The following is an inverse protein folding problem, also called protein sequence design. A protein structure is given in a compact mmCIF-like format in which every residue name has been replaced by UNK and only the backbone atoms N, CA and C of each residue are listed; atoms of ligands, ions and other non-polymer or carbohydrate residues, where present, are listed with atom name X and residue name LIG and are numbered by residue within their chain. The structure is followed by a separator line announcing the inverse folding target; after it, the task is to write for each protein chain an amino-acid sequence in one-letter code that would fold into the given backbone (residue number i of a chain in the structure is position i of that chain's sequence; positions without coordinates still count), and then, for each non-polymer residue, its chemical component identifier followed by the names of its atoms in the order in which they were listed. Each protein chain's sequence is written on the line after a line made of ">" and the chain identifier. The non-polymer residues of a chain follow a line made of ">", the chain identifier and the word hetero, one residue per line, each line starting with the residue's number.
data_IF_195112707686
#
_entry.id   IF_195112707686
#
_cell.length_a   1.000
_cell.length_b   1.000
_cell.length_c   1.000
_cell.angle_alpha   90.00
_cell.angle_beta   90.00
_cell.angle_gamma   90.00
#
_symmetry.space_group_name_H-M   'P 1'
#
loop_
_entity.id
_entity.type
_entity.pdbx_description
1 polymer ?
#
# COMPACT_ATOMS: atom_id res chain seq x y z
N UNK A 1 3.22 0.17 -15.48
CA UNK A 1 2.35 1.13 -15.90
C UNK A 1 2.37 2.35 -16.90
N UNK A 2 0.76 2.78 -17.12
CA UNK A 2 1.18 3.79 -18.27
C UNK A 2 1.07 5.30 -17.84
N UNK A 3 1.46 5.80 -18.69
CA UNK A 3 1.87 7.43 -17.65
C UNK A 3 0.16 8.03 -17.66
N UNK A 4 -0.38 8.97 -16.51
CA UNK A 4 -0.69 9.81 -16.62
C UNK A 4 -0.90 10.89 -17.18
N UNK A 5 -2.18 11.52 -18.13
CA UNK A 5 -1.49 12.56 -18.24
C UNK A 5 -1.83 13.41 -16.83
N UNK A 6 -1.87 14.96 -16.78
CA UNK A 6 -1.59 15.99 -15.59
C UNK A 6 -3.55 15.76 -15.12
N UNK A 7 -4.40 15.96 -16.01
CA UNK A 7 -5.77 15.69 -15.46
C UNK A 7 -6.13 14.70 -15.07
N UNK A 8 -5.53 13.61 -15.58
CA UNK A 8 -5.78 11.96 -15.04
C UNK A 8 -5.08 11.87 -14.03
N UNK A 9 -3.86 12.35 -13.62
CA UNK A 9 -3.59 12.29 -12.18
C UNK A 9 -4.66 12.35 -11.38
N UNK A 10 -4.59 13.96 -11.56
CA UNK A 10 -5.48 14.94 -10.61
C UNK A 10 -6.88 14.44 -10.31
N UNK A 11 -7.63 14.07 -11.47
CA UNK A 11 -8.62 13.46 -11.08
C UNK A 11 -8.58 11.86 -10.12
N UNK A 12 -7.83 10.98 -10.47
CA UNK A 12 -7.21 9.70 -9.54
C UNK A 12 -6.59 10.11 -8.22
N UNK A 13 -6.44 11.43 -7.95
CA UNK A 13 -5.67 11.65 -6.60
C UNK A 13 -7.21 12.18 -5.78
N UNK A 14 -7.82 12.73 -6.24
CA UNK A 14 -9.34 13.70 -5.86
C UNK A 14 -9.96 12.54 -5.35
N UNK A 15 -10.36 11.50 -6.75
CA UNK A 15 -10.87 10.41 -6.16
C UNK A 15 -10.39 9.50 -5.44
N UNK A 16 -9.10 9.26 -4.96
CA UNK A 16 -8.62 8.28 -3.66
C UNK A 16 -8.78 9.07 -2.28
N UNK A 17 -8.58 10.72 -2.29
CA UNK A 17 -9.18 11.45 -1.56
C UNK A 17 -10.40 11.35 -1.14
N UNK A 18 -11.64 11.51 -1.91
CA UNK A 18 -12.92 11.15 -1.52
C UNK A 18 -12.98 10.08 -0.85
N UNK A 19 -12.52 8.97 -1.34
CA UNK A 19 -13.05 7.99 -0.80
C UNK A 19 -12.32 7.72 0.09
N UNK A 20 -11.14 7.62 0.62
CA UNK A 20 -10.45 7.79 1.60
C UNK A 20 -10.54 8.42 3.21
N UNK A 21 -10.66 9.88 3.03
CA UNK A 21 -10.43 11.04 3.84
C UNK A 21 -11.68 10.59 4.80
N UNK A 22 -12.91 9.84 4.73
CA UNK A 22 -13.44 9.52 5.91
C UNK A 22 -13.52 8.43 6.50
N UNK A 23 -12.36 7.43 5.87
CA UNK A 23 -11.84 6.22 6.92
C UNK A 23 -10.09 6.41 7.60
N UNK A 24 -9.61 7.59 7.24
CA UNK A 24 -8.11 7.72 7.69
C UNK A 24 -7.60 8.83 7.42
N UNK A 25 -6.31 9.06 7.30
CA UNK A 25 -5.69 9.88 6.75
C UNK A 25 -5.20 9.98 5.29
N UNK A 26 -5.55 11.26 4.67
CA UNK A 26 -4.77 11.34 3.22
C UNK A 26 -3.67 12.76 3.45
N UNK A 27 -2.72 12.17 2.99
CA UNK A 27 -1.61 12.99 3.15
C UNK A 27 -0.59 13.53 1.24
N UNK A 28 -0.37 14.50 0.58
CA UNK A 28 -0.13 14.66 -0.38
C UNK A 28 1.05 15.78 -0.18
N UNK A 29 2.24 15.09 -0.36
CA UNK A 29 3.98 15.72 -0.58
C UNK A 29 4.25 15.76 -1.57
N UNK A 30 4.47 16.96 -1.69
CA UNK A 30 6.27 17.48 -3.06
C UNK A 30 7.08 17.19 -2.42
N UNK A 31 7.78 16.38 -2.92
CA UNK A 31 9.42 15.94 -2.65
C UNK A 31 10.15 16.46 -3.77
N UNK A 32 10.97 17.43 -3.31
CA UNK A 32 12.45 18.03 -3.77
C UNK A 32 11.45 19.62 -4.35
N UNK A 33 12.55 20.09 -4.26
CA UNK A 33 12.53 21.84 -4.95
C UNK A 33 11.75 21.84 -6.24
N UNK A 34 11.56 21.34 -6.74
CA UNK A 34 11.12 21.44 -8.89
C UNK A 34 9.48 20.83 -8.81
N UNK A 35 8.97 19.91 -7.86
CA UNK A 35 7.72 19.49 -7.80
C UNK A 35 7.52 18.75 -8.58
N UNK A 36 8.85 17.94 -9.14
CA UNK A 36 8.40 16.93 -10.27
C UNK A 36 8.30 15.43 -9.49
N UNK A 37 8.22 15.39 -8.32
CA UNK A 37 8.12 14.44 -7.74
C UNK A 37 7.09 14.48 -6.87
N UNK A 38 5.73 13.69 -6.36
CA UNK A 38 4.64 13.62 -5.72
C UNK A 38 4.55 12.30 -4.83
N UNK A 39 4.35 11.82 -3.55
CA UNK A 39 4.17 10.95 -2.58
C UNK A 39 2.96 11.33 -2.58
N UNK A 40 2.22 10.31 -2.77
CA UNK A 40 0.61 10.34 -2.13
C UNK A 40 0.69 9.12 -0.81
N UNK A 41 0.42 9.37 0.85
CA UNK A 41 0.43 8.38 1.33
C UNK A 41 -1.30 8.49 2.15
N UNK A 42 -1.60 7.10 2.30
CA UNK A 42 -3.24 6.84 3.17
C UNK A 42 -3.03 5.88 4.26
N UNK A 43 -2.85 6.55 5.30
CA UNK A 43 -3.03 5.75 6.71
C UNK A 43 -4.62 5.39 7.01
N UNK A 44 -5.07 4.38 7.04
CA UNK A 44 -6.48 3.98 7.61
C UNK A 44 -5.82 3.20 8.98
N UNK A 45 -6.75 4.10 9.50
CA UNK A 45 -6.91 2.90 11.13
C UNK A 45 -8.39 2.95 11.31
N UNK A 46 -8.52 1.69 11.71
CA UNK A 46 -9.52 1.02 11.56
C UNK A 46 -10.37 1.26 13.03
N UNK A 47 -11.59 2.26 12.93
CA UNK A 47 -12.20 2.63 14.07
C UNK A 47 -12.94 1.73 15.17
N UNK A 48 -12.34 1.34 16.05
CA UNK A 48 -12.89 0.26 17.43
C UNK A 48 -14.42 0.65 17.74
N UNK A 49 -14.91 -0.45 17.87
CA UNK A 49 -16.56 0.07 18.66
C UNK A 49 -16.23 0.33 19.89
N UNK A 50 -16.66 1.46 20.29
CA UNK A 50 -17.51 2.49 21.00
C UNK A 50 -17.42 1.53 22.28
N UNK A 51 -16.63 1.63 22.98
CA UNK A 51 -16.49 0.62 24.56
C UNK A 51 -15.86 -0.35 24.59
N UNK A 52 -14.52 -0.95 23.77
CA UNK A 52 -14.16 -2.04 23.71
C UNK A 52 -12.77 -1.39 23.52
N UNK A 53 -11.17 -1.93 23.99
CA UNK A 53 -10.13 -1.35 23.74
C UNK A 53 -10.45 -1.66 22.10
N UNK A 54 -10.12 -0.71 21.61
CA UNK A 54 -10.56 -0.27 20.33
C UNK A 54 -9.30 -1.45 19.39
N UNK A 55 -9.83 -2.50 18.78
CA UNK A 55 -9.08 -3.34 17.66
C UNK A 55 -8.26 -2.33 16.45
N UNK A 56 -9.00 -0.85 16.09
CA UNK A 56 -8.19 0.14 15.78
C UNK A 56 -7.07 0.64 15.41
N UNK A 57 -6.29 0.55 16.69
CA UNK A 57 -4.71 0.35 17.18
C UNK A 57 -4.32 -0.82 16.49
N UNK A 58 -4.89 -1.90 16.33
CA UNK A 58 -4.59 -3.35 16.02
C UNK A 58 -4.50 -3.28 14.52
N UNK A 59 -4.89 -2.97 13.59
CA UNK A 59 -5.14 -3.14 12.39
C UNK A 59 -4.65 -1.84 11.59
N UNK A 60 -3.82 -1.64 10.83
CA UNK A 60 -3.11 -0.67 9.97
C UNK A 60 -3.49 -0.77 8.25
N UNK A 61 -4.42 -0.20 7.72
CA UNK A 61 -3.76 0.19 6.44
C UNK A 61 -2.82 1.10 5.93
N UNK A 62 -1.59 0.97 5.61
CA UNK A 62 -1.00 1.94 4.90
C UNK A 62 -0.82 1.75 3.46
N UNK A 63 -0.94 3.04 2.86
CA UNK A 63 -0.56 2.78 1.06
C UNK A 63 0.13 4.39 0.68
N UNK A 64 1.18 4.14 0.11
CA UNK A 64 2.38 4.90 -0.13
C UNK A 64 2.52 4.75 -2.15
N UNK A 65 1.98 6.11 -2.53
CA UNK A 65 2.37 6.05 -4.11
C UNK A 65 3.34 7.36 -4.55
N UNK A 66 4.87 6.54 -5.21
CA UNK A 66 5.51 8.14 -5.59
C UNK A 66 5.52 8.13 -7.26
N UNK A 67 4.95 9.25 -7.49
CA UNK A 67 4.95 9.88 -8.53
C UNK A 67 5.63 10.26 -9.41
N UNK A 68 6.02 10.18 -10.37
CA UNK A 68 6.99 11.49 -11.40
C UNK A 68 6.68 12.10 -12.76
N UNK A 69 6.89 13.61 -12.28
CA UNK A 69 6.40 13.90 -13.94
C UNK A 69 7.55 14.09 -15.26
N UNK A 70 6.98 13.43 -16.09
CA UNK A 70 7.61 13.22 -17.10
C UNK A 70 7.52 13.88 -18.39
N UNK A 71 7.96 13.87 -19.63
CA UNK A 71 7.43 14.68 -21.16
C UNK A 71 5.83 13.94 -21.18
N UNK A 72 5.60 13.30 -21.08
CA UNK A 72 4.49 12.28 -21.55
C UNK A 72 3.63 12.52 -20.45
N UNK A 73 3.62 12.65 -19.25
CA UNK A 73 2.78 12.77 -17.91
C UNK A 73 3.25 12.45 -16.35
N UNK A 74 2.14 12.50 -15.64
CA UNK A 74 2.75 11.59 -14.74
C UNK A 74 3.27 9.83 -14.36
N UNK A 75 4.48 9.61 -13.71
CA UNK A 75 4.45 8.06 -13.77
C UNK A 75 4.35 7.59 -12.51
N UNK A 76 3.93 6.51 -11.95
CA UNK A 76 3.74 6.50 -11.10
C UNK A 76 5.23 5.10 -11.10
N UNK A 77 6.45 5.51 -9.98
CA UNK A 77 7.88 4.52 -9.63
C UNK A 77 8.10 4.04 -9.08
N UNK A 78 7.01 3.62 -8.14
CA UNK A 78 7.30 3.33 -6.54
C UNK A 78 5.71 3.27 -6.18
N UNK A 79 5.06 1.95 -5.68
CA UNK A 79 4.47 1.89 -4.26
C UNK A 79 4.65 1.11 -3.40
N UNK A 80 4.41 1.42 -2.21
CA UNK A 80 3.96 0.58 -0.77
C UNK A 80 2.34 0.45 -0.55
N UNK A 81 1.85 -0.70 -0.57
CA UNK A 81 0.62 -1.37 -0.49
C UNK A 81 0.57 -2.13 1.06
N UNK A 82 0.48 -1.76 2.48
CA UNK A 82 0.60 -2.57 3.21
C UNK A 82 -0.63 -2.68 3.87
N UNK A 83 -0.75 -4.03 4.35
CA UNK A 83 -1.62 -4.48 5.77
C UNK A 83 -0.90 -5.02 6.86
N UNK A 84 -1.15 -3.90 8.06
CA UNK A 84 -0.29 -4.58 8.89
C UNK A 84 -1.27 -4.89 10.21
N UNK A 85 -0.93 -6.56 10.76
CA UNK A 85 -1.98 -7.05 11.79
C UNK A 85 -1.29 -6.81 13.10
N UNK A 86 -1.10 -5.05 14.07
CA UNK A 86 -0.22 -5.54 14.90
C UNK A 86 -0.55 -6.16 16.18
N UNK A 87 -1.56 -6.99 15.97
CA UNK A 87 -1.74 -7.84 17.34
C UNK A 87 -1.15 -9.45 17.11
N UNK A 88 -0.41 -9.83 16.18
CA UNK A 88 0.61 -10.55 15.91
C UNK A 88 1.66 -10.43 15.42
N UNK A 89 2.13 -9.07 14.61
CA UNK A 89 2.98 -8.80 14.47
C UNK A 89 3.12 -9.34 12.58
N UNK A 90 2.02 -9.50 12.31
CA UNK A 90 1.95 -10.21 10.74
C UNK A 90 1.89 -9.20 9.75
N UNK A 91 2.26 -9.32 8.79
CA UNK A 91 2.12 -8.25 7.21
C UNK A 91 1.88 -8.55 6.19
N UNK A 92 0.85 -8.29 5.27
CA UNK A 92 0.87 -8.44 3.97
C UNK A 92 1.00 -7.39 3.44
N UNK A 93 1.83 -7.42 2.01
CA UNK A 93 1.89 -6.05 1.34
C UNK A 93 2.35 -6.34 -0.18
N UNK A 94 2.55 -5.31 -1.42
CA UNK A 94 2.03 -5.10 -2.56
C UNK A 94 3.27 -3.91 -2.74
N UNK A 95 4.23 -4.38 -2.77
CA UNK A 95 5.87 -3.05 -3.77
C UNK A 95 5.83 -3.02 -5.24
N UNK A 96 6.46 -1.61 -5.37
CA UNK A 96 7.43 -1.73 -6.63
C UNK A 96 8.49 -0.52 -6.25
N UNK A 97 9.46 -1.23 -5.62
CA UNK A 97 10.73 -1.09 -5.70
C UNK A 97 12.03 -1.63 -6.12
N UNK A 98 13.26 -1.02 -6.50
CA UNK A 98 14.11 -1.84 -6.23
C UNK A 98 14.35 -2.97 -5.36
N UNK A 99 14.42 -3.71 -5.58
CA UNK A 99 15.44 -5.40 -4.96
C UNK A 99 17.04 -5.28 -5.81
N UNK A 100 17.77 -5.49 -4.28
CA UNK A 100 18.78 -5.64 -4.36
C UNK A 100 19.37 -6.30 -6.08
N UNK A 101 20.63 -5.65 -6.80
CA UNK A 101 20.83 -6.13 -7.61
C UNK A 101 20.01 -6.12 -9.10
N UNK A 102 18.38 -5.86 -8.42
CA UNK A 102 17.28 -5.43 -9.98
C UNK A 102 17.23 -4.09 -10.22
N UNK A 103 16.97 -3.86 -11.34
CA UNK A 103 15.42 -2.56 -11.28
C UNK A 103 14.27 -2.19 -10.24
N UNK A 104 13.51 -1.64 -10.21
CA UNK A 104 12.17 -1.88 -9.73
C UNK A 104 11.23 -3.06 -10.23
N UNK A 105 10.96 -3.77 -9.52
CA UNK A 105 10.25 -5.03 -9.98
C UNK A 105 8.80 -5.04 -9.27
N UNK A 106 7.29 -5.23 -9.56
CA UNK A 106 6.46 -5.62 -8.72
C UNK A 106 6.64 -7.20 -7.24
N UNK A 107 6.30 -6.82 -6.88
CA UNK A 107 6.50 -7.83 -5.43
C UNK A 107 5.88 -7.65 -4.43
N UNK A 108 5.29 -9.05 -3.57
CA UNK A 108 4.23 -9.29 -2.86
C UNK A 108 5.46 -9.17 -1.32
N UNK A 109 4.93 -8.96 -0.18
CA UNK A 109 5.77 -8.66 1.00
C UNK A 109 5.00 -9.35 1.88
N UNK A 110 4.95 -10.72 3.08
CA UNK A 110 4.51 -11.08 4.31
C UNK A 110 5.88 -11.36 4.73
N UNK A 111 4.66 -11.76 5.64
CA UNK A 111 5.34 -11.82 7.29
C UNK A 111 4.13 -12.50 8.12
N UNK A 112 4.92 -13.61 8.47
CA UNK A 112 3.54 -14.65 9.27
C UNK A 112 3.13 -13.77 10.91
N UNK A 113 1.98 -13.87 11.31
CA UNK A 113 1.76 -13.69 12.77
C UNK A 113 2.82 -14.61 13.60
N UNK A 114 2.85 -13.61 15.25
CA UNK A 114 4.42 -13.92 15.92
C UNK A 114 5.86 -13.73 15.21
N UNK A 115 6.09 -13.38 13.80
CA UNK A 115 7.14 -12.44 13.93
C UNK A 115 8.41 -13.31 13.56
N UNK A 116 7.90 -15.10 13.19
CA UNK A 116 8.59 -16.26 12.95
C UNK A 116 9.34 -15.80 11.60
N UNK A 117 9.90 -14.63 11.31
CA UNK A 117 10.70 -14.93 9.74
C UNK A 117 10.78 -13.07 9.32
N UNK A 118 12.11 -12.69 8.67
CA UNK A 118 12.09 -11.37 8.19
C UNK A 118 11.15 -11.54 7.09
N UNK A 119 10.43 -10.41 6.68
CA UNK A 119 9.73 -9.88 5.28
C UNK A 119 10.38 -10.46 4.58
N UNK A 120 9.85 -12.21 4.05
CA UNK A 120 9.90 -12.84 2.65
C UNK A 120 9.51 -11.60 1.56
N UNK A 121 9.81 -11.89 0.59
CA UNK A 121 10.03 -10.98 -0.91
C UNK A 121 8.70 -12.21 -1.52
N UNK A 122 7.92 -12.25 -2.22
CA UNK A 122 7.13 -12.90 -3.10
C UNK A 122 7.67 -12.58 -4.56
N UNK A 123 7.00 -13.22 -5.73
CA UNK A 123 6.75 -12.77 -6.68
C UNK A 123 5.28 -12.42 -7.12
N UNK A 124 5.16 -11.19 -7.86
CA UNK A 124 3.47 -10.47 -8.26
C UNK A 124 3.81 -9.87 -9.14
N UNK A 125 2.45 -9.33 -9.69
CA UNK A 125 2.22 -8.09 -10.73
C UNK A 125 2.43 -7.12 -10.02
N UNK A 126 2.17 -6.15 -11.12
CA UNK A 126 1.57 -4.64 -10.98
C UNK A 126 0.01 -5.06 -10.51
N UNK A 127 -0.13 -4.18 -9.18
CA UNK A 127 -1.47 -4.19 -8.78
C UNK A 127 -2.19 -2.71 -8.47
N UNK A 128 -3.31 -2.68 -8.80
CA UNK A 128 -3.71 -1.68 -8.36
C UNK A 128 -4.60 -0.40 -7.16
N UNK A 129 -4.18 0.30 -6.47
CA UNK A 129 -4.47 0.34 -4.82
C UNK A 129 -6.24 0.03 -4.27
N UNK A 130 -6.97 -0.16 -5.17
CA UNK A 130 -8.17 0.32 -5.05
C UNK A 130 -8.55 -1.72 -4.59
N UNK A 131 -8.02 -2.36 -5.93
CA UNK A 131 -7.75 -3.61 -5.68
C UNK A 131 -7.33 -4.34 -4.79
N UNK A 132 -6.29 -4.11 -4.09
CA UNK A 132 -5.55 -4.13 -3.18
C UNK A 132 -6.17 -3.73 -1.27
N UNK A 133 -6.78 -2.82 -1.50
CA UNK A 133 -7.83 -2.57 -0.32
C UNK A 133 -8.56 -3.71 -0.43
N UNK A 134 -9.60 -3.83 -1.17
CA UNK A 134 -10.64 -4.79 -1.43
C UNK A 134 -10.05 -6.04 -0.65
N UNK A 135 -8.67 -6.36 -1.01
CA UNK A 135 -7.90 -7.85 -0.94
C UNK A 135 -7.94 -7.60 0.79
N UNK A 136 -7.32 -6.45 0.69
CA UNK A 136 -7.08 -6.71 2.59
C UNK A 136 -8.33 -5.98 3.78
N UNK A 137 -9.26 -5.33 2.98
CA UNK A 137 -10.53 -5.09 3.88
C UNK A 137 -11.17 -6.93 3.85
N UNK A 138 -11.52 -7.25 2.60
CA UNK A 138 -11.98 -8.68 2.59
C UNK A 138 -11.22 -9.52 3.64
N UNK A 139 -10.10 -9.80 3.75
CA UNK A 139 -9.10 -10.38 4.84
C UNK A 139 -9.61 -10.46 6.18
N UNK A 140 -9.52 -8.68 6.51
CA UNK A 140 -9.78 -8.16 7.47
C UNK A 140 -11.25 -8.55 8.28
N UNK A 141 -12.09 -8.24 6.56
CA UNK A 141 -13.58 -8.64 7.76
C UNK A 141 -13.85 -9.96 7.83
N UNK A 142 -13.32 -10.80 7.12
CA UNK A 142 -13.44 -12.30 7.56
C UNK A 142 -12.42 -12.81 9.07
N UNK A 143 -11.67 -11.69 9.36
CA UNK A 143 -11.12 -12.31 10.20
C UNK A 143 -10.23 -13.78 10.43
N UNK A 144 -9.59 -13.67 8.69
CA UNK A 144 -8.62 -14.07 8.76
C UNK A 144 -7.23 -14.21 8.54
N UNK A 145 -5.95 -14.77 9.42
CA UNK A 145 -5.16 -14.40 9.75
C UNK A 145 -4.12 -14.37 8.39
N UNK A 146 -2.94 -13.58 8.38
CA UNK A 146 -1.98 -12.95 7.27
C UNK A 146 -1.64 -14.36 7.48
N UNK A 147 -1.26 -15.38 5.51
CA UNK A 147 -1.08 -16.11 4.98
C UNK A 147 0.12 -16.31 3.88
N UNK A 148 1.00 -16.44 3.91
CA UNK A 148 1.94 -16.42 2.77
C UNK A 148 2.17 -17.77 1.89
N UNK A 149 1.32 -18.61 2.29
CA UNK A 149 0.69 -20.17 1.16
C UNK A 149 0.50 -19.44 -0.02
N UNK A 150 0.82 -20.22 -0.84
CA UNK A 150 0.97 -20.00 -2.61
C UNK A 150 1.50 -19.04 -3.37
N UNK A 151 2.45 -18.12 -2.13
CA UNK A 151 3.17 -17.62 -3.02
C UNK A 151 4.82 -17.72 -3.32
N UNK A 152 5.47 -17.50 -4.32
CA UNK A 152 6.36 -18.32 -4.95
C UNK A 152 7.45 -17.36 -4.04
N UNK A 153 8.56 -17.49 -3.72
CA UNK A 153 9.91 -16.23 -3.30
C UNK A 153 10.76 -15.95 -4.30
N UNK A 154 11.01 -14.70 -4.02
CA UNK A 154 12.09 -14.23 -5.02
C UNK A 154 13.04 -14.69 -4.22
N UNK A 155 14.35 -15.52 -4.70
CA UNK A 155 15.62 -15.63 -3.87
C UNK A 155 16.58 -14.66 -4.95
#
# INVERSE_FOLDING_TARGET
>A
MRPLSSHAYSQRRDELWVRFDRLGRVDLHDLGGNRRVRKLVIDLVVPGQEGEPSLADEVHFRYQEWWRRSSVGWVQFRYDYDYFDLRNGGRRGYHLHPLAGRGPVPHAVCVLPNGTGRGRHYEAHEVELLTVHEEFEAQYTAGWPIDCRGLRAID
#
